data_IF_941813069642
#
_entry.id   IF_941813069642
#
_cell.length_a   1.000
_cell.length_b   1.000
_cell.length_c   1.000
_cell.angle_alpha   90.00
_cell.angle_beta   90.00
_cell.angle_gamma   90.00
#
_symmetry.space_group_name_H-M   'P 1'
#
loop_
_entity.id
_entity.type
_entity.pdbx_description
1 polymer ?
#
# COMPACT_ATOMS: atom_id res chain seq x y z
N UNK A 1 5.66 4.62 24.75
CA UNK A 1 6.91 3.18 24.53
C UNK A 1 5.50 2.46 24.37
N UNK A 2 4.90 1.49 23.16
CA UNK A 2 4.35 0.72 22.80
C UNK A 2 5.33 -0.11 21.61
N UNK A 3 5.74 -1.04 22.06
CA UNK A 3 6.76 -2.05 21.14
C UNK A 3 5.54 -2.82 20.62
N UNK A 4 4.78 -3.01 19.46
CA UNK A 4 3.97 -3.78 19.17
C UNK A 4 5.05 -4.87 18.44
N UNK A 5 5.22 -5.61 19.61
CA UNK A 5 5.90 -7.55 19.65
C UNK A 5 4.97 -8.16 18.36
N UNK A 6 6.05 -8.23 16.93
CA UNK A 6 5.59 -8.59 15.91
C UNK A 6 5.68 -9.82 16.16
N UNK A 7 4.46 -10.98 16.45
CA UNK A 7 4.42 -12.59 16.59
C UNK A 7 5.03 -12.72 15.47
N UNK A 8 6.35 -13.27 14.86
CA UNK A 8 6.38 -14.53 13.96
C UNK A 8 5.51 -15.54 14.28
N UNK A 9 4.53 -15.58 13.50
CA UNK A 9 3.58 -16.67 12.87
C UNK A 9 4.53 -16.93 12.08
N UNK A 10 5.00 -18.54 12.46
CA UNK A 10 6.04 -19.72 11.29
C UNK A 10 4.79 -20.16 10.26
N UNK A 11 5.15 -19.98 8.97
CA UNK A 11 3.90 -20.63 7.82
C UNK A 11 4.43 -22.08 8.09
N UNK A 12 3.12 -22.92 7.86
CA UNK A 12 2.90 -24.25 8.41
C UNK A 12 3.84 -25.19 7.62
N UNK A 13 4.29 -24.71 6.47
CA UNK A 13 5.11 -25.87 5.60
C UNK A 13 7.31 -26.04 6.29
N UNK A 14 7.00 -25.34 7.54
CA UNK A 14 8.06 -25.81 8.16
C UNK A 14 9.55 -25.44 7.30
N UNK A 15 9.71 -25.41 6.26
CA UNK A 15 10.98 -24.90 5.46
C UNK A 15 10.98 -23.66 4.04
N UNK A 16 10.03 -23.82 3.54
CA UNK A 16 9.54 -23.01 2.30
C UNK A 16 8.74 -22.14 2.44
N UNK A 17 7.78 -21.71 3.48
CA UNK A 17 7.51 -20.96 3.81
C UNK A 17 8.20 -20.01 5.09
N UNK A 18 9.19 -20.57 5.49
CA UNK A 18 9.97 -19.72 6.27
C UNK A 18 11.23 -18.64 5.86
N UNK A 19 11.72 -18.89 4.80
CA UNK A 19 12.04 -17.78 3.51
C UNK A 19 11.63 -16.95 3.11
N UNK A 20 10.14 -16.59 2.99
CA UNK A 20 9.44 -15.20 3.19
C UNK A 20 9.15 -14.70 4.30
N UNK A 21 8.70 -15.70 5.04
CA UNK A 21 8.74 -14.89 6.61
C UNK A 21 9.31 -14.17 7.16
N UNK A 22 11.17 -14.67 7.19
CA UNK A 22 11.73 -14.18 7.23
C UNK A 22 13.04 -13.14 6.29
N UNK A 23 12.17 -12.94 4.97
CA UNK A 23 12.91 -11.98 4.28
C UNK A 23 12.22 -10.94 4.88
N UNK A 24 13.53 -10.23 5.47
CA UNK A 24 13.70 -8.47 5.48
C UNK A 24 14.84 -8.17 4.34
N UNK A 25 14.63 -6.98 3.49
CA UNK A 25 15.55 -6.45 2.97
C UNK A 25 16.50 -5.27 4.30
N UNK A 26 17.92 -5.76 4.30
CA UNK A 26 18.50 -5.27 5.08
C UNK A 26 19.50 -4.00 4.84
N UNK A 27 19.53 -3.70 3.52
CA UNK A 27 20.10 -2.76 2.93
C UNK A 27 19.84 -2.19 1.50
N UNK A 28 20.05 -1.56 1.50
CA UNK A 28 19.52 -0.54 -0.01
C UNK A 28 20.02 -0.86 -1.48
N UNK A 29 20.11 -2.54 -1.44
CA UNK A 29 20.47 -3.00 -2.68
C UNK A 29 19.90 -2.80 -3.72
N UNK A 30 18.28 -2.45 -4.02
CA UNK A 30 17.67 -2.19 -4.87
C UNK A 30 16.83 -0.61 -5.17
N UNK A 31 17.22 0.16 -4.31
CA UNK A 31 17.03 1.75 -4.07
C UNK A 31 15.85 1.92 -3.39
N UNK A 32 15.48 0.64 -2.80
CA UNK A 32 14.14 0.32 -1.89
C UNK A 32 14.21 1.12 -0.66
N UNK A 33 13.53 1.82 0.43
CA UNK A 33 13.59 1.88 1.41
C UNK A 33 13.19 0.86 2.66
N UNK A 34 12.19 0.05 2.36
CA UNK A 34 10.99 -1.02 2.90
C UNK A 34 10.72 -2.14 2.12
N UNK A 35 10.95 -2.86 2.53
CA UNK A 35 10.68 -3.58 1.49
C UNK A 35 11.07 -5.65 2.44
N UNK A 36 9.62 -6.20 2.43
CA UNK A 36 9.45 -7.56 3.57
C UNK A 36 8.39 -8.19 3.15
N UNK A 37 8.13 -9.31 3.69
CA UNK A 37 6.92 -9.76 3.60
C UNK A 37 6.42 -10.39 4.93
N UNK A 38 5.29 -9.93 5.29
CA UNK A 38 4.41 -9.86 6.50
C UNK A 38 3.44 -11.16 6.29
N UNK A 39 3.65 -12.39 7.10
CA UNK A 39 2.21 -13.61 6.87
C UNK A 39 1.54 -12.62 7.77
N UNK A 40 -0.07 -12.89 6.80
CA UNK A 40 -1.10 -12.25 7.17
C UNK A 40 -1.86 -13.89 8.30
N UNK A 41 -2.12 -14.76 7.23
CA UNK A 41 -2.67 -16.02 7.48
C UNK A 41 -2.28 -17.17 6.83
N UNK A 42 -1.83 -17.89 7.17
CA UNK A 42 -1.50 -19.52 7.34
C UNK A 42 -2.39 -20.84 7.17
N UNK A 43 -2.27 -21.54 6.44
CA UNK A 43 -3.20 -22.72 6.28
C UNK A 43 -2.13 -23.89 5.49
N UNK A 44 -3.29 -24.80 6.27
CA UNK A 44 -3.10 -26.18 4.99
C UNK A 44 -3.34 -26.00 3.34
N UNK A 45 -2.38 -25.61 2.82
CA UNK A 45 -2.14 -25.76 1.03
C UNK A 45 -1.20 -25.64 0.55
N UNK A 46 -0.96 -25.66 -0.61
CA UNK A 46 0.45 -25.37 -1.20
C UNK A 46 0.34 -23.56 -2.10
N UNK A 47 -0.78 -23.06 -1.81
CA UNK A 47 -0.54 -22.14 -2.72
C UNK A 47 0.00 -20.86 -2.13
N UNK A 48 0.49 -19.66 -2.34
CA UNK A 48 0.73 -18.69 -1.47
C UNK A 48 0.16 -17.56 -2.35
N UNK A 49 -0.25 -16.53 -1.73
CA UNK A 49 -1.16 -15.32 -2.21
C UNK A 49 -0.23 -14.31 -1.75
N UNK A 50 0.50 -13.41 -2.25
CA UNK A 50 0.99 -12.21 -1.93
C UNK A 50 0.00 -10.88 -2.60
N UNK A 51 -0.29 -10.25 -1.34
CA UNK A 51 -0.87 -9.13 -1.18
C UNK A 51 -0.90 -7.63 -0.91
N UNK A 52 -0.79 -6.79 -2.08
CA UNK A 52 0.32 -6.03 -2.42
C UNK A 52 -0.63 -4.57 -2.10
N UNK A 53 -0.47 -3.40 -0.86
CA UNK A 53 -1.53 -2.48 -1.04
C UNK A 53 -1.00 -1.39 -1.58
N UNK A 54 -1.96 -0.69 -2.14
CA UNK A 54 -1.12 0.75 -2.87
C UNK A 54 -1.38 2.02 -2.33
N UNK A 55 -2.16 2.35 -1.35
CA UNK A 55 -1.78 3.54 -0.26
C UNK A 55 -2.24 2.75 1.15
N UNK A 56 -2.00 3.62 2.14
CA UNK A 56 -2.16 3.63 3.54
C UNK A 56 -2.93 4.39 4.51
N UNK A 57 -4.28 5.02 4.79
CA UNK A 57 -4.77 5.96 4.80
C UNK A 57 -4.78 6.38 6.14
N UNK A 58 -4.53 5.64 7.13
CA UNK A 58 -3.97 6.24 7.82
C UNK A 58 -2.92 5.92 8.51
N UNK A 59 -2.01 6.66 9.44
CA UNK A 59 -1.01 6.78 9.70
C UNK A 59 -0.52 5.80 10.63
N UNK A 60 -1.23 4.99 11.43
CA UNK A 60 -1.63 4.03 12.29
C UNK A 60 -1.17 2.38 11.10
N UNK A 61 -1.53 2.68 9.95
CA UNK A 61 -1.76 1.97 9.06
C UNK A 61 -0.51 1.00 8.67
N UNK A 62 -0.67 0.01 8.59
CA UNK A 62 0.68 -1.23 7.39
C UNK A 62 -0.26 -2.11 6.32
N UNK A 63 0.23 -2.33 5.74
CA UNK A 63 0.30 -3.09 4.40
C UNK A 63 -0.23 -4.49 5.38
N UNK A 64 -0.11 -5.04 6.27
CA UNK A 64 -0.12 -6.33 6.99
C UNK A 64 -1.76 -5.95 7.57
N UNK A 65 -2.23 -4.40 8.14
CA UNK A 65 -3.34 -4.54 8.94
C UNK A 65 -4.33 -4.31 8.05
N UNK A 66 -3.91 -3.63 6.40
CA UNK A 66 -5.30 -3.91 5.69
C UNK A 66 -5.23 -5.08 5.33
N UNK A 67 -4.91 -6.43 4.78
CA UNK A 67 -4.99 -7.41 4.70
C UNK A 67 -5.01 -8.19 5.54
N UNK A 68 -4.62 -7.96 6.87
CA UNK A 68 -5.44 -8.97 8.11
C UNK A 68 -7.15 -8.29 7.99
N UNK A 69 -7.28 -7.13 8.04
CA UNK A 69 -8.68 -6.63 7.49
C UNK A 69 -9.49 -7.21 6.83
N UNK A 70 -8.97 -7.09 5.29
CA UNK A 70 -9.57 -7.14 4.16
C UNK A 70 -9.81 -9.22 3.94
N UNK A 71 -8.37 -10.19 4.81
CA UNK A 71 -8.79 -11.44 4.67
C UNK A 71 -9.56 -12.36 5.81
N UNK A 72 -9.52 -11.87 6.99
CA UNK A 72 -10.08 -12.14 7.69
C UNK A 72 -11.73 -12.67 7.85
N UNK A 73 -12.35 -12.32 7.09
CA UNK A 73 -13.69 -12.65 6.93
C UNK A 73 -13.62 -14.07 5.16
N UNK A 74 -12.65 -13.82 4.56
CA UNK A 74 -12.82 -14.25 3.20
C UNK A 74 -12.65 -15.57 3.15
N UNK A 75 -11.93 -16.63 4.35
CA UNK A 75 -11.82 -17.84 4.36
C UNK A 75 -10.73 -18.36 3.68
N UNK A 76 -10.34 -18.88 4.25
CA UNK A 76 -8.53 -19.42 3.52
C UNK A 76 -9.27 -20.50 2.23
N UNK A 77 -8.11 -20.22 1.37
CA UNK A 77 -8.40 -20.73 0.12
C UNK A 77 -6.98 -21.86 -0.02
N UNK A 78 -6.29 -22.63 1.13
CA UNK A 78 -5.90 -23.59 1.36
C UNK A 78 -4.44 -22.84 1.15
N UNK A 79 -3.77 -22.07 1.80
CA UNK A 79 -2.64 -21.65 1.46
C UNK A 79 -1.65 -20.71 2.96
N UNK A 80 -0.61 -20.28 2.35
CA UNK A 80 -0.19 -18.94 3.19
C UNK A 80 -0.07 -17.66 1.92
N UNK A 81 -0.63 -16.90 2.92
CA UNK A 81 -1.34 -14.95 2.65
C UNK A 81 -0.03 -14.53 3.48
N UNK A 82 0.81 -13.28 2.38
CA UNK A 82 1.75 -12.57 2.65
C UNK A 82 0.92 -11.04 2.83
N UNK A 83 1.23 -10.20 3.39
CA UNK A 83 1.36 -8.94 2.92
C UNK A 83 2.54 -8.21 2.28
N UNK A 84 2.65 -7.71 1.16
CA UNK A 84 4.59 -7.26 0.71
C UNK A 84 4.42 -5.83 1.29
N UNK A 85 5.31 -5.62 2.53
CA UNK A 85 5.56 -4.69 2.97
C UNK A 85 6.37 -3.82 1.82
N UNK A 86 5.86 -2.58 1.33
CA UNK A 86 6.90 -1.71 0.00
C UNK A 86 6.45 -0.28 0.59
N UNK A 87 7.74 0.39 0.69
CA UNK A 87 7.94 1.70 0.56
C UNK A 87 6.71 2.52 1.34
N UNK A 88 6.87 1.91 2.95
CA UNK A 88 5.33 2.40 4.19
C UNK A 88 5.58 3.74 3.97
N UNK A 89 6.98 4.46 3.76
CA UNK A 89 6.57 6.00 3.72
C UNK A 89 6.05 6.88 2.68
N UNK A 90 6.22 6.57 1.86
CA UNK A 90 5.48 6.64 0.63
C UNK A 90 3.93 6.31 0.24
N UNK A 91 3.45 5.07 0.41
CA UNK A 91 2.38 4.74 0.53
C UNK A 91 1.44 5.33 1.36
N UNK A 92 2.06 5.71 2.97
CA UNK A 92 0.97 7.29 3.80
C UNK A 92 1.05 8.18 3.05
N UNK A 93 2.14 8.75 2.47
CA UNK A 93 2.38 10.00 1.81
C UNK A 93 0.82 10.57 0.84
N UNK A 94 1.32 9.00 -0.28
CA UNK A 94 -0.15 9.01 -0.91
C UNK A 94 -1.56 8.87 0.08
N UNK A 95 -1.62 7.91 1.14
CA UNK A 95 -3.18 8.17 1.35
C UNK A 95 -3.44 9.40 1.99
N UNK A 96 -3.11 10.15 2.63
CA UNK A 96 -2.88 11.43 3.06
C UNK A 96 -3.58 12.27 1.60
N UNK A 97 -2.81 12.34 0.78
CA UNK A 97 -3.10 13.08 -0.33
C UNK A 97 -4.30 12.85 -0.97
N UNK A 98 -4.36 11.35 -0.75
CA UNK A 98 -6.24 10.77 -1.16
C UNK A 98 -7.20 10.89 -0.23
N UNK A 99 -7.03 10.83 0.86
CA UNK A 99 -7.67 11.29 1.87
C UNK A 99 -8.55 13.01 2.42
N UNK A 100 -7.19 13.70 1.60
CA UNK A 100 -7.38 15.09 1.53
C UNK A 100 -8.28 15.57 0.59
N UNK A 101 -8.00 15.01 -1.04
CA UNK A 101 -8.89 14.80 -1.77
C UNK A 101 -10.07 14.63 -1.91
N UNK A 102 -10.57 13.42 -1.17
CA UNK A 102 -11.60 13.10 -1.23
C UNK A 102 -12.50 13.71 0.11
N UNK A 103 -12.25 14.22 1.36
CA UNK A 103 -12.71 15.02 2.09
C UNK A 103 -12.92 16.43 1.32
N UNK A 104 -12.47 16.96 0.75
CA UNK A 104 -12.76 17.97 0.05
C UNK A 104 -13.58 18.25 -1.14
N UNK A 105 -13.51 16.82 -2.08
CA UNK A 105 -14.67 16.63 -2.94
C UNK A 105 -16.05 16.43 -1.71
N UNK A 106 -15.49 15.85 -0.58
CA UNK A 106 -17.38 15.81 -0.08
C UNK A 106 -17.34 17.23 0.72
N UNK A 107 -16.79 18.08 1.17
CA UNK A 107 -17.32 19.46 1.15
C UNK A 107 -17.24 20.44 0.55
N UNK A 108 -17.24 20.10 -1.08
CA UNK A 108 -17.54 20.76 -2.10
C UNK A 108 -18.62 20.62 -2.49
N UNK A 109 -19.68 19.38 -2.24
CA UNK A 109 -21.03 18.91 -2.43
C UNK A 109 -21.74 19.39 -0.89
N UNK A 110 -20.88 19.94 -0.31
CA UNK A 110 -21.78 20.14 0.72
C UNK A 110 -21.97 22.05 0.97
N UNK A 111 -21.20 22.61 0.32
CA UNK A 111 -21.43 23.90 0.63
C UNK A 111 -22.05 25.07 -0.84
N UNK A 112 -22.67 24.39 -1.84
CA UNK A 112 -24.03 24.82 -3.01
C UNK A 112 -25.15 25.34 -1.73
N UNK A 113 -25.08 25.09 -0.12
CA UNK A 113 -25.99 25.95 0.25
C UNK A 113 -26.54 26.96 1.81
N UNK A 114 -25.18 28.18 1.13
CA UNK A 114 -25.16 29.09 1.93
C UNK A 114 -24.65 30.38 1.26
N UNK A 115 -26.22 31.21 0.58
CA UNK A 115 -26.05 32.47 0.15
C UNK A 115 -25.66 33.30 1.24
N UNK A 116 -24.89 34.63 0.64
CA UNK A 116 -24.76 36.06 0.91
C UNK A 116 -23.15 36.45 0.65
N UNK A 117 -23.06 36.32 -0.98
CA UNK A 117 -21.77 36.80 -1.80
C UNK A 117 -21.98 38.40 -1.90
N UNK A 118 -21.76 39.06 -1.05
CA UNK A 118 -21.27 40.49 -1.82
C UNK A 118 -20.22 41.51 -1.56
N UNK A 119 -19.42 41.56 -0.49
CA UNK A 119 -18.53 42.04 -0.06
C UNK A 119 -16.41 41.12 0.25
N UNK A 120 -17.38 40.02 -0.16
CA UNK A 120 -15.70 38.81 -0.05
C UNK A 120 -15.56 38.32 -1.20
N UNK A 121 -16.34 38.75 -2.43
CA UNK A 121 -15.92 37.89 -3.92
C UNK A 121 -14.82 37.54 -4.44
N UNK A 122 -13.63 39.34 -4.65
CA UNK A 122 -13.04 39.14 -5.21
C UNK A 122 -11.96 38.33 -4.99
N UNK A 123 -11.80 38.40 -3.50
CA UNK A 123 -9.97 37.88 -2.39
C UNK A 123 -10.78 36.23 -2.46
N UNK A 124 -12.05 35.84 -2.64
CA UNK A 124 -12.27 34.16 -2.41
C UNK A 124 -11.79 33.50 -3.79
N UNK A 125 -12.59 34.39 -5.18
CA UNK A 125 -12.52 34.30 -6.25
C UNK A 125 -11.15 33.16 -6.56
N UNK A 126 -10.42 33.97 -5.93
CA UNK A 126 -8.90 33.85 -6.73
C UNK A 126 -8.20 32.26 -5.50
N UNK A 127 -8.22 32.29 -4.06
CA UNK A 127 -8.21 31.70 -3.47
C UNK A 127 -8.69 29.95 -3.65
N UNK A 128 -9.56 30.26 -4.22
CA UNK A 128 -10.20 28.39 -4.61
C UNK A 128 -9.57 27.94 -5.82
N UNK A 129 -9.11 28.72 -7.24
CA UNK A 129 -8.26 28.33 -8.27
C UNK A 129 -6.79 27.95 -7.86
N UNK A 130 -6.37 28.80 -6.56
CA UNK A 130 -5.21 28.11 -5.90
C UNK A 130 -4.97 27.40 -5.26
N UNK A 131 -5.93 27.03 -4.38
CA UNK A 131 -5.74 25.94 -3.51
C UNK A 131 -6.11 24.94 -4.51
N UNK A 132 -7.26 25.02 -5.51
CA UNK A 132 -7.19 23.76 -6.28
C UNK A 132 -5.88 23.40 -7.05
N UNK A 133 -5.37 24.15 -7.87
CA UNK A 133 -3.87 23.92 -8.26
C UNK A 133 -2.79 23.52 -7.59
N UNK A 134 -2.68 24.52 -6.24
CA UNK A 134 -1.56 23.40 -5.13
C UNK A 134 -2.16 22.29 -4.82
N UNK A 135 -2.78 21.43 -4.90
CA UNK A 135 -3.09 20.26 -4.35
C UNK A 135 -3.03 19.25 -5.75
N UNK A 136 -3.71 19.71 -7.32
CA UNK A 136 -3.17 19.34 -8.28
C UNK A 136 -1.89 19.23 -8.41
N UNK A 137 -1.11 19.80 -8.02
CA UNK A 137 0.40 19.57 -7.93
C UNK A 137 1.40 18.63 -7.27
N UNK A 138 0.76 18.98 -6.51
CA UNK A 138 0.62 17.97 -4.79
C UNK A 138 0.52 16.65 -5.18
N UNK A 139 -0.64 16.39 -5.56
CA UNK A 139 -0.79 14.79 -5.97
C UNK A 139 -0.03 14.33 -7.12
N UNK A 140 -0.12 15.10 -8.23
CA UNK A 140 0.76 14.79 -9.93
C UNK A 140 2.05 14.13 -9.01
N UNK A 141 2.97 15.18 -8.20
CA UNK A 141 4.04 14.93 -7.53
C UNK A 141 4.50 13.42 -6.70
N UNK A 142 3.77 13.38 -5.91
CA UNK A 142 3.54 12.45 -4.86
C UNK A 142 2.92 11.11 -5.88
N UNK A 143 1.99 11.44 -6.85
CA UNK A 143 2.20 10.02 -7.53
C UNK A 143 2.76 9.87 -8.43
N UNK A 144 3.34 10.75 -8.91
CA UNK A 144 4.77 10.50 -10.16
C UNK A 144 5.34 9.59 -9.27
N UNK A 145 6.06 10.33 -8.19
CA UNK A 145 7.10 9.43 -7.08
C UNK A 145 7.07 8.15 -6.59
N UNK A 146 5.33 7.73 -6.29
CA UNK A 146 5.09 6.35 -6.09
C UNK A 146 4.89 5.51 -7.04
N UNK A 147 5.02 5.81 -8.99
CA UNK A 147 4.65 5.34 -9.70
C UNK A 147 6.22 4.63 -9.88
N UNK A 148 7.16 5.21 -9.96
CA UNK A 148 8.58 5.29 -9.89
C UNK A 148 8.73 4.25 -8.83
N UNK A 149 8.74 4.34 -7.60
CA UNK A 149 8.72 3.81 -6.38
C UNK A 149 8.10 2.11 -6.92
N UNK A 150 6.92 2.26 -7.24
CA UNK A 150 6.25 0.87 -7.44
C UNK A 150 6.88 0.00 -8.61
N UNK A 151 7.26 0.84 -9.70
CA UNK A 151 8.14 -0.06 -10.65
C UNK A 151 9.54 -0.69 -10.54
N UNK A 152 10.15 0.00 -9.44
CA UNK A 152 11.32 -0.46 -8.46
C UNK A 152 11.06 -1.69 -8.14
N UNK A 153 9.49 -1.45 -7.13
CA UNK A 153 9.69 -2.66 -6.52
C UNK A 153 8.69 -4.37 -6.95
N UNK A 154 7.81 -3.36 -8.44
CA UNK A 154 7.47 -4.81 -9.16
C UNK A 154 8.55 -5.45 -9.67
N UNK A 155 9.79 -4.72 -10.18
CA UNK A 155 11.20 -5.22 -10.72
C UNK A 155 12.02 -6.37 -9.43
N UNK A 156 11.92 -5.67 -8.25
CA UNK A 156 12.70 -7.04 -6.81
C UNK A 156 12.00 -7.75 -6.89
N UNK A 157 10.59 -7.56 -6.80
CA UNK A 157 9.76 -8.61 -6.77
C UNK A 157 9.82 -9.87 -7.96
N UNK A 158 9.95 -9.43 -8.97
CA UNK A 158 10.06 -10.44 -9.87
C UNK A 158 11.54 -11.30 -10.03
N UNK A 159 12.34 -10.36 -9.21
CA UNK A 159 13.82 -11.18 -9.15
C UNK A 159 13.59 -12.36 -8.08
N UNK A 160 13.07 -11.75 -6.88
CA UNK A 160 13.11 -12.93 -5.58
C UNK A 160 11.73 -13.79 -6.09
N UNK A 161 10.62 -13.46 -6.87
CA UNK A 161 10.03 -14.48 -7.56
C UNK A 161 10.67 -16.05 -8.47
N UNK A 162 11.66 -15.30 -9.36
CA UNK A 162 12.28 -15.90 -10.12
C UNK A 162 13.81 -17.07 -9.43
N UNK A 163 14.23 -16.15 -8.18
CA UNK A 163 15.06 -16.58 -7.47
C UNK A 163 14.61 -18.15 -6.57
N UNK A 164 12.91 -18.39 -6.91
CA UNK A 164 12.14 -18.99 -6.05
C UNK A 164 12.32 -18.80 -4.59
N UNK A 165 12.03 -18.03 -3.71
CA UNK A 165 11.90 -17.45 -2.18
C UNK A 165 10.79 -18.54 -1.63
N UNK A 166 9.81 -18.93 -2.55
CA UNK A 166 8.85 -19.45 -2.25
C UNK A 166 8.98 -20.97 -2.57
N UNK A 167 10.07 -21.46 -3.28
CA UNK A 167 9.97 -22.63 -4.06
C UNK A 167 9.09 -23.12 -5.17
N UNK A 168 8.71 -23.73 -5.34
CA UNK A 168 7.70 -24.28 -6.67
C UNK A 168 6.27 -24.78 -6.13
N UNK A 169 6.11 -23.15 -5.36
CA UNK A 169 4.69 -23.27 -5.01
C UNK A 169 3.93 -22.16 -5.82
N UNK A 170 2.73 -22.24 -6.21
CA UNK A 170 2.14 -22.09 -7.07
C UNK A 170 1.89 -20.44 -6.42
N UNK A 171 2.02 -19.43 -7.19
CA UNK A 171 2.13 -18.02 -6.48
C UNK A 171 0.42 -17.06 -7.05
N UNK A 172 -0.04 -16.24 -6.27
CA UNK A 172 -1.46 -15.33 -6.57
C UNK A 172 -0.92 -14.03 -5.98
N UNK A 173 -0.95 -13.09 -7.01
CA UNK A 173 -0.60 -11.95 -6.61
C UNK A 173 -1.97 -11.03 -6.81
N UNK A 174 -1.84 -10.54 -5.79
CA UNK A 174 -3.48 -9.71 -5.50
C UNK A 174 -2.82 -7.88 -4.92
N UNK A 175 -3.68 -7.19 -5.98
CA UNK A 175 -3.12 -5.60 -5.18
C UNK A 175 -4.18 -4.48 -6.10
N UNK A 176 -4.09 -3.54 -5.00
CA UNK A 176 -4.93 -2.49 -5.58
C UNK A 176 -4.26 -1.05 -5.96
N UNK A 177 -4.33 -0.08 -6.71
CA UNK A 177 -3.80 0.57 -6.37
C UNK A 177 -2.52 1.02 -6.85
N UNK A 178 -1.42 1.57 -6.18
CA UNK A 178 -0.23 1.58 -6.56
C UNK A 178 0.74 -0.02 -6.53
N UNK A 179 -0.38 -0.54 -5.92
CA UNK A 179 -0.03 -2.27 -5.57
C UNK A 179 -0.26 -3.22 -6.69
N UNK A 180 -1.39 -2.49 -7.30
CA UNK A 180 -1.43 -3.58 -8.50
C UNK A 180 -0.44 -3.07 -9.73
N UNK A 181 -0.12 -1.90 -9.96
CA UNK A 181 1.02 -1.41 -10.81
C UNK A 181 2.00 -2.42 -10.50
N UNK A 182 2.42 -2.32 -8.95
CA UNK A 182 4.06 -3.73 -8.59
C UNK A 182 3.65 -4.87 -9.12
N UNK A 183 2.26 -5.37 -8.94
CA UNK A 183 1.75 -6.65 -9.83
C UNK A 183 1.94 -6.77 -11.17
N UNK A 184 1.75 -5.69 -11.71
CA UNK A 184 1.80 -5.54 -13.04
C UNK A 184 3.01 -5.43 -13.55
N UNK A 185 4.10 -4.92 -13.08
CA UNK A 185 5.89 -4.78 -13.34
C UNK A 185 6.07 -6.25 -12.64
N UNK A 186 5.78 -6.65 -11.77
CA UNK A 186 6.08 -8.05 -11.76
C UNK A 186 6.63 -8.93 -12.78
#
# INVERSE_FOLDING_TARGET
VAVASFGVVAGVFGATGAGMVGYRMVRRTADLQDFAFDLVDSSEGLPVTICVAGWLLDEGDSCWGVWDAALRDVGNDGGDAFALRWESHELRRMGKVLSEYIRQQASSFGVTAVGNAVVGTAFGLLNLPRAIISLTTMIDNTWALCQLRSDLAGAHLASLLSERIQGNRPVTLVGFGMGARVVIQC
#
